data_IF_321997337314
#
_entry.id   IF_321997337314
#
_cell.length_a   1.000
_cell.length_b   1.000
_cell.length_c   1.000
_cell.angle_alpha   90.00
_cell.angle_beta   90.00
_cell.angle_gamma   90.00
#
_symmetry.space_group_name_H-M   'P 1'
#
loop_
_entity.id
_entity.type
_entity.pdbx_description
1 polymer ?
#
# COMPACT_ATOMS: atom_id res chain seq x y z
N UNK A 1 -17.44 -9.92 -8.21
CA UNK A 1 -15.57 -9.81 -8.24
C UNK A 1 -14.66 -10.51 -9.10
N UNK A 2 -14.07 -10.28 -9.18
CA UNK A 2 -12.85 -11.45 -10.41
C UNK A 2 -12.31 -12.34 -9.38
N UNK A 3 -12.45 -13.42 -9.10
CA UNK A 3 -12.34 -14.48 -8.07
C UNK A 3 -10.96 -15.11 -8.88
N UNK A 4 -9.79 -13.94 -8.75
CA UNK A 4 -8.68 -14.75 -9.51
C UNK A 4 -8.13 -14.80 -8.23
N UNK A 5 -7.56 -16.43 -7.54
CA UNK A 5 -6.99 -17.09 -7.04
C UNK A 5 -5.42 -16.65 -6.98
N UNK A 6 -5.43 -15.71 -6.11
CA UNK A 6 -3.79 -15.07 -5.67
C UNK A 6 -2.87 -16.18 -5.05
N UNK A 7 -1.69 -16.74 -5.16
CA UNK A 7 -1.44 -17.49 -5.00
C UNK A 7 0.17 -16.56 -3.68
N UNK A 8 -0.30 -16.86 -2.75
CA UNK A 8 1.01 -15.90 -1.81
C UNK A 8 2.53 -16.96 -1.99
N UNK A 9 3.50 -16.55 -1.91
CA UNK A 9 4.75 -17.00 -1.28
C UNK A 9 4.79 -17.20 0.01
N UNK A 10 5.68 -18.19 0.64
CA UNK A 10 5.72 -18.37 1.95
C UNK A 10 6.17 -17.24 3.09
N UNK A 11 7.13 -15.87 2.06
CA UNK A 11 7.22 -15.00 2.71
C UNK A 11 6.41 -14.01 2.29
N UNK A 12 5.32 -13.49 1.73
CA UNK A 12 4.00 -13.32 1.99
C UNK A 12 3.03 -13.28 2.97
N UNK A 13 3.15 -14.63 3.01
CA UNK A 13 2.30 -15.15 3.93
C UNK A 13 3.04 -14.85 5.64
N UNK A 14 3.98 -14.90 5.65
CA UNK A 14 4.49 -14.60 7.10
C UNK A 14 4.49 -13.10 7.55
N UNK A 15 4.47 -12.24 6.18
CA UNK A 15 4.18 -10.89 6.59
C UNK A 15 2.71 -10.30 7.07
N UNK A 16 1.99 -11.23 5.93
CA UNK A 16 0.74 -11.00 6.19
C UNK A 16 -0.03 -11.52 7.92
N UNK A 17 0.58 -12.48 8.37
CA UNK A 17 0.39 -13.11 9.38
C UNK A 17 0.71 -12.55 10.58
N UNK A 18 2.03 -11.68 10.61
CA UNK A 18 2.42 -10.57 11.54
C UNK A 18 1.79 -9.50 11.56
N UNK A 19 1.45 -8.93 10.24
CA UNK A 19 0.23 -7.93 10.06
C UNK A 19 -0.68 -8.16 11.38
N UNK A 20 -1.70 -9.30 10.53
CA UNK A 20 -2.93 -9.80 11.23
C UNK A 20 -2.33 -9.73 12.67
N UNK A 21 -1.42 -10.33 13.44
CA UNK A 21 -1.47 -10.20 14.97
C UNK A 21 -1.07 -8.68 15.53
N UNK A 22 -0.36 -8.21 14.92
CA UNK A 22 0.16 -6.34 15.42
C UNK A 22 -1.14 -5.67 15.56
N UNK A 23 -2.17 -6.22 14.21
CA UNK A 23 -3.12 -5.17 14.63
C UNK A 23 -4.44 -5.86 14.84
N UNK A 24 -4.41 -6.92 15.35
CA UNK A 24 -5.37 -7.63 15.60
C UNK A 24 -6.91 -7.79 14.72
N UNK A 25 -6.14 -8.22 13.57
CA UNK A 25 -7.44 -8.42 12.58
C UNK A 25 -7.47 -9.75 12.51
N UNK A 26 -8.77 -9.73 12.27
CA UNK A 26 -9.75 -11.41 12.25
C UNK A 26 -9.65 -12.45 11.60
N UNK A 27 -9.17 -11.97 9.83
CA UNK A 27 -9.47 -12.76 8.77
C UNK A 27 -7.94 -11.30 8.05
N UNK A 28 -7.16 -12.66 6.96
CA UNK A 28 -6.08 -12.06 6.45
C UNK A 28 -6.75 -10.96 5.02
N UNK A 29 -8.11 -11.14 4.61
CA UNK A 29 -8.73 -10.29 3.68
C UNK A 29 -8.62 -9.19 4.49
N UNK A 30 -8.91 -8.92 5.92
CA UNK A 30 -9.20 -7.27 6.49
C UNK A 30 -7.04 -6.66 6.34
N UNK A 31 -6.94 -7.93 6.56
CA UNK A 31 -5.38 -7.42 6.59
C UNK A 31 -4.93 -6.87 5.25
N UNK A 32 -5.03 -7.58 4.23
CA UNK A 32 -4.25 -7.45 2.99
C UNK A 32 -4.99 -6.10 2.48
N UNK A 33 -6.88 -5.48 2.83
CA UNK A 33 -7.22 -4.72 2.96
C UNK A 33 -6.42 -3.73 3.11
N UNK A 34 -6.37 -3.59 4.82
CA UNK A 34 -5.30 -2.59 5.42
C UNK A 34 -4.41 -2.46 4.58
N UNK A 35 -3.47 -2.95 4.32
CA UNK A 35 -1.86 -3.25 3.61
C UNK A 35 -2.02 -2.20 2.59
N UNK A 36 -2.88 -2.88 1.43
CA UNK A 36 -3.28 -2.24 0.53
C UNK A 36 -4.10 -0.70 0.72
N UNK A 37 -4.59 -0.26 1.70
CA UNK A 37 -4.91 1.19 1.84
C UNK A 37 -3.84 2.11 2.35
N UNK A 38 -2.97 1.09 3.23
CA UNK A 38 -1.68 1.58 4.13
C UNK A 38 -0.23 2.06 2.72
N UNK A 39 -0.54 1.37 1.62
CA UNK A 39 0.48 1.54 0.33
C UNK A 39 -0.31 2.75 -0.09
N UNK A 40 -1.36 2.74 -0.58
CA UNK A 40 -2.03 3.77 -1.46
C UNK A 40 -1.90 4.97 -1.00
N UNK A 41 -2.01 5.16 0.64
CA UNK A 41 -2.20 6.22 1.09
C UNK A 41 -0.47 6.65 1.27
N UNK A 42 0.53 6.11 1.29
CA UNK A 42 2.07 6.49 1.10
C UNK A 42 2.07 7.16 0.00
N UNK A 43 1.89 6.64 -1.19
CA UNK A 43 2.30 6.60 -2.44
C UNK A 43 1.42 7.68 -2.81
N UNK A 44 0.16 7.94 -2.41
CA UNK A 44 -0.72 9.53 -2.73
C UNK A 44 -0.32 10.83 -1.99
N UNK A 45 0.38 10.51 -0.48
CA UNK A 45 1.43 11.40 0.49
C UNK A 45 2.05 11.57 -0.33
N UNK A 46 3.20 10.46 -1.20
CA UNK A 46 4.51 10.64 -2.00
C UNK A 46 4.45 11.84 -2.91
N UNK A 47 3.65 10.94 -3.91
CA UNK A 47 3.16 11.68 -5.11
C UNK A 47 2.59 13.54 -4.59
N UNK A 48 1.55 13.35 -3.56
CA UNK A 48 1.13 15.15 -3.93
C UNK A 48 2.53 15.67 -2.69
N UNK A 49 3.44 15.22 -2.12
CA UNK A 49 4.80 15.85 -2.10
C UNK A 49 6.03 15.69 -3.15
N UNK A 50 5.96 14.75 -4.35
CA UNK A 50 6.25 14.92 -5.39
C UNK A 50 5.74 16.22 -6.04
N UNK A 51 4.52 16.23 -6.58
CA UNK A 51 3.97 17.77 -7.07
C UNK A 51 4.35 18.88 -6.22
N UNK A 52 4.50 19.21 -5.07
CA UNK A 52 5.09 20.23 -4.13
C UNK A 52 6.69 20.69 -4.56
N UNK A 53 7.26 19.32 -4.93
CA UNK A 53 8.82 19.38 -5.67
C UNK A 53 9.06 19.38 -6.91
N UNK A 54 7.92 19.38 -7.67
CA UNK A 54 7.91 20.21 -9.05
C UNK A 54 8.33 21.53 -9.05
N UNK A 55 9.69 21.31 -9.01
CA UNK A 55 10.08 22.93 -9.41
C UNK A 55 9.32 24.01 -10.31
N UNK A 56 9.07 24.75 -9.88
CA UNK A 56 8.99 26.29 -10.48
C UNK A 56 10.14 26.56 -11.34
N UNK A 57 10.16 25.33 -12.28
CA UNK A 57 10.84 25.69 -13.91
C UNK A 57 10.28 26.07 -14.68
N UNK A 58 9.62 27.10 -14.23
CA UNK A 58 8.75 27.95 -15.60
C UNK A 58 9.67 29.03 -15.79
N UNK A 59 11.10 28.23 -16.90
CA UNK A 59 11.59 28.98 -17.10
C UNK A 59 10.50 30.02 -18.16
N UNK A 60 10.59 31.46 -17.50
CA UNK A 60 9.48 32.12 -18.55
C UNK A 60 10.98 32.62 -19.12
N UNK A 61 11.21 32.48 -20.59
CA UNK A 61 12.36 33.15 -21.81
C UNK A 61 11.18 32.77 -22.85
#
# INVERSE_FOLDING_TARGET
>A
MPTQAILLTDQELAVIQEVKNLMGFETDEETIEYLLSARLKERLLRLAGQELKSPSTRHYF
#
